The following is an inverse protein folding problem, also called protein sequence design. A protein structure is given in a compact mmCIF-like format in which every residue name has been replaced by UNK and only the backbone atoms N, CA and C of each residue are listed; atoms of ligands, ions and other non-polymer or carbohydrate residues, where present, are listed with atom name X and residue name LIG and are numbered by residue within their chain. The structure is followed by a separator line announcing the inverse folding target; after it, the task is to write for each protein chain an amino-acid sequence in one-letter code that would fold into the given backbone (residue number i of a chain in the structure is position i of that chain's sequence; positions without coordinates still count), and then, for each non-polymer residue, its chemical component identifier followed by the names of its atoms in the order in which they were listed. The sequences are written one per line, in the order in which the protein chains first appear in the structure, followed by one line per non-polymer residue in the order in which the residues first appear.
data_IF_215293927022
#
_entry.id   IF_215293927022
#
_cell.length_a   1.000
_cell.length_b   1.000
_cell.length_c   1.000
_cell.angle_alpha   90.00
_cell.angle_beta   90.00
_cell.angle_gamma   90.00
#
_symmetry.space_group_name_H-M   'P 1'
#
loop_
_entity.id
_entity.type
_entity.pdbx_description
1 polymer ?
#
# COMPACT_ATOMS: atom_id res chain seq x y z
N UNK A 1 -5.50 -26.96 -3.71
CA UNK A 1 -4.68 -28.54 -4.08
C UNK A 1 -3.77 -27.79 -3.18
N UNK A 2 -2.91 -29.07 -3.11
CA UNK A 2 -1.57 -29.13 -1.69
C UNK A 2 -0.73 -28.03 -2.44
N UNK A 3 0.41 -27.24 -1.90
CA UNK A 3 1.28 -26.69 -2.34
C UNK A 3 2.64 -27.17 -2.98
N UNK A 4 2.71 -27.27 -3.97
CA UNK A 4 3.96 -27.73 -4.74
C UNK A 4 4.61 -26.46 -5.00
N UNK A 5 6.17 -27.36 -4.57
CA UNK A 5 7.28 -25.91 -4.21
C UNK A 5 8.14 -27.06 -5.30
N UNK A 6 9.24 -26.47 -6.01
CA UNK A 6 10.18 -27.21 -6.67
C UNK A 6 11.23 -26.79 -5.83
N UNK A 7 12.45 -27.51 -5.70
CA UNK A 7 13.69 -27.17 -4.72
C UNK A 7 14.16 -26.15 -4.03
N UNK A 8 14.37 -25.41 -5.50
CA UNK A 8 14.56 -24.02 -5.22
C UNK A 8 13.17 -23.03 -4.63
N UNK A 9 12.37 -23.44 -4.67
CA UNK A 9 11.38 -22.51 -3.82
C UNK A 9 11.39 -22.85 -2.84
N UNK A 10 11.28 -24.42 -2.61
CA UNK A 10 11.14 -24.90 -0.97
C UNK A 10 12.71 -24.22 -0.44
N UNK A 11 13.52 -23.92 -0.86
CA UNK A 11 14.78 -23.57 -0.02
C UNK A 11 14.38 -22.21 0.46
N UNK A 12 13.95 -21.21 -0.85
CA UNK A 12 13.58 -19.65 -0.68
C UNK A 12 12.76 -19.81 0.84
N UNK A 13 11.66 -20.59 0.69
CA UNK A 13 10.49 -20.22 1.45
C UNK A 13 10.47 -20.88 2.57
N UNK A 14 11.46 -21.77 2.65
CA UNK A 14 11.37 -22.83 3.79
C UNK A 14 11.24 -22.25 5.50
N UNK A 15 12.06 -20.81 5.67
CA UNK A 15 11.69 -20.11 6.80
C UNK A 15 9.98 -19.31 6.73
N UNK A 16 9.25 -19.64 5.81
CA UNK A 16 8.11 -19.63 6.02
C UNK A 16 7.32 -20.63 6.26
N UNK A 17 7.52 -21.63 5.97
CA UNK A 17 6.79 -22.77 5.61
C UNK A 17 6.91 -23.49 6.93
N UNK A 18 8.07 -23.28 7.63
CA UNK A 18 8.25 -23.91 8.97
C UNK A 18 7.14 -22.90 10.56
N UNK A 19 6.83 -21.65 10.06
CA UNK A 19 5.83 -21.15 10.86
C UNK A 19 4.78 -21.52 11.33
N UNK A 20 4.38 -22.18 12.51
CA UNK A 20 2.99 -22.62 12.40
C UNK A 20 1.56 -21.93 12.08
N UNK A 21 1.95 -20.80 11.99
CA UNK A 21 0.91 -20.14 11.58
C UNK A 21 0.76 -19.41 10.25
N UNK A 22 2.06 -19.62 9.55
CA UNK A 22 2.04 -19.27 8.00
C UNK A 22 1.97 -20.95 7.81
N UNK A 23 2.82 -22.21 8.16
CA UNK A 23 2.71 -23.40 7.22
C UNK A 23 3.04 -23.34 5.80
N UNK A 24 2.96 -24.73 4.97
CA UNK A 24 2.63 -24.90 3.33
C UNK A 24 1.38 -23.80 3.09
N UNK A 25 0.25 -23.68 3.84
CA UNK A 25 -1.10 -23.15 3.48
C UNK A 25 -1.08 -21.66 3.17
N UNK A 26 -0.43 -21.10 4.00
CA UNK A 26 0.09 -19.46 4.12
C UNK A 26 0.68 -19.15 3.15
N UNK A 27 1.82 -19.96 2.94
CA UNK A 27 2.94 -20.14 1.67
C UNK A 27 2.16 -19.76 0.41
N UNK A 28 1.09 -21.01 0.34
CA UNK A 28 0.39 -20.83 -0.95
C UNK A 28 -0.53 -19.95 -1.27
N UNK A 29 -1.07 -19.09 -0.09
CA UNK A 29 -1.94 -18.12 -0.45
C UNK A 29 -1.31 -17.00 -0.83
N UNK A 30 0.00 -16.82 -0.64
CA UNK A 30 1.02 -15.58 -1.03
C UNK A 30 1.56 -16.16 -2.22
N UNK A 31 1.67 -17.10 -2.54
CA UNK A 31 2.31 -17.63 -3.95
C UNK A 31 0.99 -17.34 -4.96
N UNK A 32 -0.27 -17.53 -4.52
CA UNK A 32 -1.33 -17.34 -5.24
C UNK A 32 -1.92 -15.98 -5.59
N UNK A 33 -1.40 -15.26 -4.85
CA UNK A 33 -1.93 -13.80 -4.50
C UNK A 33 -1.33 -12.35 -5.27
N UNK A 34 -2.28 -11.32 -5.80
CA UNK A 34 -2.31 -10.49 -6.26
C UNK A 34 -2.03 -9.57 -5.58
N UNK A 35 -1.25 -8.34 -5.27
CA UNK A 35 -0.79 -7.26 -4.49
C UNK A 35 -0.77 -6.18 -5.31
N UNK A 36 -2.00 -4.76 -5.37
CA UNK A 36 -1.21 -3.85 -6.09
C UNK A 36 -0.53 -2.64 -5.42
N UNK A 37 0.80 -2.36 -5.58
CA UNK A 37 1.40 -1.12 -4.73
C UNK A 37 1.30 0.06 -5.35
N UNK A 38 0.48 0.92 -4.88
CA UNK A 38 -0.23 2.50 -5.47
C UNK A 38 1.51 3.46 -4.71
N UNK A 39 2.39 3.70 -5.89
CA UNK A 39 3.70 4.33 -5.96
C UNK A 39 4.72 3.28 -5.09
N UNK A 40 5.75 3.08 -6.02
CA UNK A 40 7.26 2.59 -5.89
C UNK A 40 8.39 3.69 -5.43
N UNK A 41 7.62 5.08 -4.68
CA UNK A 41 8.26 5.84 -3.64
C UNK A 41 9.07 5.14 -2.57
N UNK A 42 9.11 6.15 -1.84
CA UNK A 42 10.31 5.95 -0.69
C UNK A 42 9.16 4.38 0.62
N UNK A 43 7.48 4.84 0.76
CA UNK A 43 6.86 3.90 1.54
C UNK A 43 6.88 2.31 0.28
N UNK A 44 6.80 2.66 -0.87
CA UNK A 44 6.74 1.47 -2.00
C UNK A 44 7.77 0.54 -1.89
N UNK A 45 9.07 0.96 -1.80
CA UNK A 45 10.80 0.51 -2.19
C UNK A 45 10.41 -0.89 -0.90
N UNK A 46 10.27 -0.29 -0.11
CA UNK A 46 10.37 -1.52 1.08
C UNK A 46 9.28 -2.80 0.94
N UNK A 47 7.92 -2.07 1.02
CA UNK A 47 7.27 -2.75 0.62
C UNK A 47 7.08 -3.86 -0.58
N UNK A 48 7.39 -3.00 -1.77
CA UNK A 48 7.58 -3.99 -3.02
C UNK A 48 8.86 -5.34 -2.61
N UNK A 49 9.98 -4.65 -1.57
CA UNK A 49 11.01 -6.01 -1.46
C UNK A 49 10.69 -6.57 -0.63
N UNK A 50 9.98 -6.35 0.30
CA UNK A 50 9.83 -7.30 1.09
C UNK A 50 8.33 -8.45 1.26
N UNK A 51 7.24 -7.83 0.47
CA UNK A 51 6.51 -9.25 -0.40
C UNK A 51 7.13 -9.47 -1.67
N UNK A 52 7.80 -9.02 -2.65
CA UNK A 52 8.66 -9.97 -3.18
C UNK A 52 9.48 -10.80 -2.77
N UNK A 53 10.31 -10.87 -1.88
CA UNK A 53 10.72 -11.46 -1.09
C UNK A 53 9.81 -12.65 -0.25
N UNK A 54 8.83 -12.02 0.37
CA UNK A 54 7.83 -13.49 0.95
C UNK A 54 6.99 -14.26 -0.09
N UNK A 55 7.35 -13.73 -1.12
CA UNK A 55 7.10 -14.68 -2.41
C UNK A 55 5.27 -14.48 -2.96
N UNK A 56 5.15 -13.29 -2.81
CA UNK A 56 3.36 -12.54 -3.07
C UNK A 56 3.57 -13.30 -4.70
N UNK A 57 2.89 -13.94 -5.27
CA UNK A 57 2.69 -14.50 -6.77
C UNK A 57 2.29 -12.89 -7.73
N UNK A 58 1.91 -12.78 -7.64
CA UNK A 58 1.68 -11.41 -8.69
C UNK A 58 2.11 -9.86 -7.99
N UNK A 59 3.25 -8.83 -8.09
CA UNK A 59 2.95 -7.43 -7.52
C UNK A 59 2.35 -6.55 -8.42
N UNK A 60 1.46 -5.99 -8.92
CA UNK A 60 0.73 -4.88 -9.22
C UNK A 60 2.03 -3.24 -9.06
N UNK A 61 2.38 -2.30 -9.84
CA UNK A 61 3.25 -1.11 -9.29
C UNK A 61 3.04 -0.27 -10.26
N UNK A 62 2.22 0.57 -9.36
CA UNK A 62 1.19 1.86 -10.05
C UNK A 62 2.48 2.81 -10.14
N UNK A 63 3.31 3.68 -10.80
CA UNK A 63 3.89 4.68 -10.61
C UNK A 63 3.88 5.68 -11.72
N UNK A 64 3.71 7.00 -12.14
CA UNK A 64 3.90 7.65 -13.04
C UNK A 64 5.27 8.22 -12.93
N UNK A 65 5.72 8.33 -11.88
CA UNK A 65 7.72 9.32 -12.22
C UNK A 65 8.78 8.26 -12.57
N UNK A 66 9.42 9.14 -13.10
CA UNK A 66 10.93 8.09 -13.20
C UNK A 66 11.64 8.95 -11.76
N UNK A 67 12.96 7.73 -11.58
CA UNK A 67 14.34 8.23 -10.41
C UNK A 67 14.81 9.01 -10.46
N UNK A 68 14.80 9.92 -9.37
CA UNK A 68 15.54 10.90 -9.59
C UNK A 68 16.56 10.77 -8.14
N UNK A 69 17.39 11.45 -8.37
CA UNK A 69 19.46 11.45 -7.52
C UNK A 69 18.47 11.79 -6.02
N UNK A 70 17.66 12.33 -6.16
CA UNK A 70 17.08 13.28 -4.69
C UNK A 70 16.40 11.45 -3.87
N UNK A 71 15.70 10.87 -4.64
CA UNK A 71 14.71 9.91 -4.14
C UNK A 71 15.51 8.92 -3.61
N UNK A 72 17.16 8.72 -4.12
CA UNK A 72 17.93 7.38 -3.65
C UNK A 72 18.43 7.43 -2.40
N UNK A 73 17.82 8.61 -1.43
CA UNK A 73 18.34 8.83 0.03
C UNK A 73 17.35 7.79 0.88
N UNK A 74 16.19 7.04 0.38
CA UNK A 74 15.32 6.58 0.54
C UNK A 74 14.33 5.57 0.28
N UNK A 75 14.60 5.59 -1.33
CA UNK A 75 13.57 4.32 -2.64
C UNK A 75 14.74 3.44 -2.91
N UNK A 76 14.82 2.42 -1.49
CA UNK A 76 16.17 1.67 -1.56
C UNK A 76 15.76 0.70 -2.45
N UNK A 77 14.53 0.35 -3.51
CA UNK A 77 14.88 -0.60 -4.73
C UNK A 77 15.57 -0.20 -5.80
N UNK A 78 16.07 1.42 -6.21
CA UNK A 78 16.41 2.09 -7.22
C UNK A 78 17.69 2.13 -6.93
N UNK A 79 18.58 2.59 -7.71
CA UNK A 79 19.85 2.54 -8.10
C UNK A 79 20.24 3.94 -8.60
N UNK A 80 21.65 4.19 -8.61
CA UNK A 80 22.02 6.03 -8.97
C UNK A 80 22.44 5.40 -11.02
N UNK A 81 22.64 4.32 -11.19
CA UNK A 81 21.95 3.80 -12.49
C UNK A 81 21.02 3.74 -12.87
N UNK A 82 19.79 4.26 -12.09
CA UNK A 82 18.19 4.20 -12.70
C UNK A 82 18.23 5.75 -12.72
N UNK A 83 18.28 6.40 -12.40
CA UNK A 83 18.14 8.13 -12.66
C UNK A 83 17.77 8.07 -13.86
N UNK A 84 16.51 8.73 -14.02
CA UNK A 84 16.27 8.93 -15.16
C UNK A 84 15.26 8.03 -16.05
N UNK A 85 15.24 6.81 -15.54
CA UNK A 85 14.06 6.03 -15.72
C UNK A 85 12.73 5.71 -14.96
N UNK A 86 12.20 4.83 -15.66
CA UNK A 86 10.64 4.80 -15.03
C UNK A 86 10.41 4.21 -13.64
N UNK A 87 10.27 4.49 -12.76
CA UNK A 87 9.95 3.66 -11.05
C UNK A 87 9.42 2.68 -11.64
N UNK A 88 8.67 2.51 -12.20
CA UNK A 88 8.12 0.91 -12.63
C UNK A 88 8.97 0.23 -12.69
N UNK A 89 9.80 0.61 -14.13
CA UNK A 89 10.45 -0.46 -14.77
C UNK A 89 11.61 -0.81 -13.81
N UNK A 90 12.65 0.30 -12.89
CA UNK A 90 13.30 -0.09 -12.04
C UNK A 90 13.21 -0.59 -10.83
N UNK A 91 11.75 -0.71 -10.53
CA UNK A 91 11.13 -1.64 -9.57
C UNK A 91 11.28 -3.18 -9.67
N UNK A 92 10.47 -3.14 -11.03
CA UNK A 92 10.53 -4.87 -11.80
C UNK A 92 11.76 -5.45 -12.06
N UNK A 93 12.94 -5.18 -12.52
CA UNK A 93 14.11 -5.54 -12.19
C UNK A 93 14.69 -5.81 -10.70
N UNK A 94 14.54 -4.84 -9.87
CA UNK A 94 15.03 -5.00 -8.46
C UNK A 94 14.19 -6.25 -8.24
N UNK A 95 12.41 -6.87 -8.40
CA UNK A 95 11.84 -7.92 -8.05
C UNK A 95 12.93 -8.78 -8.70
N UNK A 96 13.19 -8.80 -10.17
CA UNK A 96 12.98 -9.99 -11.29
C UNK A 96 14.61 -10.61 -10.37
N UNK A 97 15.60 -9.21 -10.07
CA UNK A 97 16.43 -9.70 -9.41
C UNK A 97 16.39 -10.44 -8.00
N UNK A 98 15.58 -10.56 -7.31
CA UNK A 98 15.70 -10.41 -5.53
C UNK A 98 14.70 -11.91 -5.99
N UNK A 99 13.84 -12.34 -6.75
CA UNK A 99 12.77 -13.37 -6.98
C UNK A 99 12.28 -13.34 -8.28
N UNK A 100 12.68 -13.99 -8.84
CA UNK A 100 12.58 -14.52 -10.10
C UNK A 100 11.27 -15.42 -10.72
N UNK A 101 10.74 -15.77 -9.34
CA UNK A 101 9.22 -16.43 -9.36
C UNK A 101 7.67 -15.38 -8.81
N UNK A 102 8.14 -13.98 -8.61
CA UNK A 102 7.30 -13.19 -8.58
C UNK A 102 6.99 -12.48 -9.83
N UNK A 103 5.52 -12.68 -10.31
CA UNK A 103 5.00 -11.83 -11.57
C UNK A 103 5.29 -10.31 -11.32
N UNK A 104 5.72 -9.45 -12.19
CA UNK A 104 5.51 -8.15 -11.79
C UNK A 104 4.47 -7.74 -12.98
N UNK A 105 3.92 -6.83 -12.37
CA UNK A 105 2.82 -6.12 -13.49
C UNK A 105 3.18 -4.97 -13.46
N UNK A 106 3.58 -3.75 -14.53
CA UNK A 106 3.74 -1.96 -14.63
C UNK A 106 3.02 -1.61 -15.06
N UNK A 107 2.57 -0.65 -14.27
CA UNK A 107 1.49 -0.08 -14.56
C UNK A 107 1.74 1.86 -14.25
N UNK A 108 2.60 2.14 -15.80
CA UNK A 108 3.00 3.67 -15.63
C UNK A 108 1.89 4.36 -15.78
N UNK A 109 1.12 4.74 -14.78
CA UNK A 109 0.07 6.04 -14.92
C UNK A 109 -0.23 6.14 -13.60
N UNK A 110 -0.72 7.41 -13.80
CA UNK A 110 -1.33 8.20 -12.11
C UNK A 110 -3.12 7.44 -11.87
N UNK A 111 -2.95 6.75 -11.08
CA UNK A 111 -3.86 6.77 -10.27
C UNK A 111 -5.00 7.71 -10.33
N UNK A 112 -6.13 7.45 -10.46
CA UNK A 112 -7.20 8.50 -10.67
C UNK A 112 -8.51 7.92 -10.51
N UNK A 113 -9.61 8.78 -10.68
CA UNK A 113 -11.17 8.37 -10.56
C UNK A 113 -11.25 7.63 -11.74
N UNK A 114 -10.69 7.43 -12.90
CA UNK A 114 -11.00 7.28 -14.17
C UNK A 114 -10.50 5.80 -14.57
N UNK A 115 -9.70 5.36 -13.55
CA UNK A 115 -8.79 4.21 -13.80
C UNK A 115 -8.31 2.99 -12.46
N UNK A 116 -9.10 3.77 -11.32
CA UNK A 116 -9.07 3.25 -10.05
C UNK A 116 -9.69 2.09 -10.08
N UNK A 117 -11.05 2.05 -10.50
CA UNK A 117 -11.78 0.64 -9.77
C UNK A 117 -11.55 -0.45 -10.89
N UNK A 118 -11.92 -0.48 -11.70
CA UNK A 118 -11.14 -1.35 -13.00
C UNK A 118 -9.23 -2.15 -12.59
N UNK A 119 -8.53 -0.88 -12.33
CA UNK A 119 -7.49 -1.65 -11.33
C UNK A 119 -7.44 -2.31 -10.57
N UNK A 120 -8.07 -1.64 -9.26
CA UNK A 120 -7.96 -2.38 -7.95
C UNK A 120 -8.89 -4.08 -7.73
N UNK A 121 -9.92 -3.65 -8.61
CA UNK A 121 -10.58 -4.88 -8.43
C UNK A 121 -9.99 -6.16 -9.33
N UNK A 122 -8.95 -6.46 -10.04
CA UNK A 122 -7.77 -7.54 -10.24
C UNK A 122 -7.26 -7.60 -9.45
N UNK A 123 -6.75 -7.21 -7.90
CA UNK A 123 -6.12 -7.47 -7.19
C UNK A 123 -6.96 -7.78 -5.41
N UNK A 124 -6.03 -8.37 -4.43
CA UNK A 124 -6.20 -9.24 -3.63
C UNK A 124 -6.29 -8.04 -2.34
N UNK A 125 -5.00 -7.24 -2.33
CA UNK A 125 -4.61 -6.54 -1.21
C UNK A 125 -4.34 -4.70 -1.68
N UNK A 126 -4.94 -4.12 -1.71
CA UNK A 126 -3.93 -2.98 -1.90
C UNK A 126 -2.77 -2.37 -0.83
N UNK A 127 -1.66 -1.77 -1.31
CA UNK A 127 -0.77 -1.30 -0.85
C UNK A 127 -0.66 0.19 -1.09
N UNK A 128 -1.74 1.09 -0.30
CA UNK A 128 -1.41 2.84 -0.99
C UNK A 128 -0.06 2.85 -0.08
N UNK A 129 0.64 3.12 -1.30
CA UNK A 129 2.76 3.89 -1.01
C UNK A 129 2.50 5.76 -1.72
N UNK A 130 1.10 6.13 -1.47
CA UNK A 130 1.08 7.21 -2.08
C UNK A 130 1.26 8.49 -1.15
N UNK A 131 2.09 9.43 -2.17
CA UNK A 131 2.59 10.75 -0.92
C UNK A 131 1.52 12.25 -1.45
N UNK A 132 0.35 11.88 -1.90
CA UNK A 132 -0.87 12.76 -2.39
C UNK A 132 -2.03 12.59 -1.70
N UNK A 133 -2.54 13.54 -1.26
CA UNK A 133 -4.05 13.23 -0.44
C UNK A 133 -5.18 13.02 -1.62
N UNK A 134 -4.79 13.49 -2.71
CA UNK A 134 -5.59 12.74 -3.64
C UNK A 134 -5.95 11.26 -3.52
N UNK A 135 -5.01 11.23 -4.57
CA UNK A 135 -4.75 9.68 -4.59
C UNK A 135 -5.13 8.24 -3.23
N UNK A 136 -5.17 8.84 -2.22
CA UNK A 136 -5.28 8.35 -0.92
C UNK A 136 -7.04 8.41 -1.10
N UNK A 137 -7.76 9.31 -0.95
CA UNK A 137 -8.97 9.25 -1.01
C UNK A 137 -9.79 8.63 -2.75
N UNK A 138 -8.72 8.72 -3.29
CA UNK A 138 -9.44 7.61 -4.71
C UNK A 138 -9.27 6.07 -4.01
N UNK A 139 -8.29 5.51 -3.76
CA UNK A 139 -7.73 4.32 -3.45
C UNK A 139 -8.94 4.10 -2.40
N UNK A 140 -9.38 5.15 -1.09
CA UNK A 140 -10.18 4.21 -0.19
C UNK A 140 -11.45 4.25 -1.27
N UNK A 141 -12.09 4.80 -1.83
CA UNK A 141 -13.27 4.96 -2.33
C UNK A 141 -13.15 3.83 -3.39
N UNK A 142 -12.44 4.00 -4.29
CA UNK A 142 -12.62 2.63 -5.14
C UNK A 142 -12.38 1.48 -4.32
N UNK A 143 -11.38 1.27 -3.90
CA UNK A 143 -10.99 -0.26 -2.83
C UNK A 143 -12.33 -0.71 -2.08
N UNK A 144 -13.05 0.58 -1.20
CA UNK A 144 -14.23 0.13 -0.72
C UNK A 144 -15.15 -0.64 -1.28
N UNK A 145 -15.81 0.00 -2.78
CA UNK A 145 -16.64 -0.45 -3.57
C UNK A 145 -16.46 -1.30 -4.41
N UNK A 146 -15.39 -1.74 -4.37
CA UNK A 146 -14.41 -3.26 -5.02
C UNK A 146 -14.29 -4.24 -4.00
N UNK A 147 -14.57 -4.14 -3.23
CA UNK A 147 -14.48 -4.83 -1.64
C UNK A 147 -12.96 -5.38 -1.86
N UNK A 148 -11.97 -4.75 -1.80
CA UNK A 148 -10.39 -5.08 -2.06
C UNK A 148 -9.82 -4.27 0.02
N UNK A 149 -9.26 -5.08 0.10
CA UNK A 149 -8.88 -3.95 1.57
C UNK A 149 -7.54 -3.55 1.19
N UNK A 150 -7.22 -2.75 2.21
CA UNK A 150 -6.19 -1.46 2.14
C UNK A 150 -5.18 -1.59 2.72
N UNK A 151 -3.58 -1.80 2.98
CA UNK A 151 -2.51 -1.42 3.92
C UNK A 151 -2.01 0.02 3.26
N UNK A 152 -2.65 0.73 4.57
CA UNK A 152 -2.09 2.11 4.20
C UNK A 152 -1.27 2.94 4.71
N UNK A 153 -0.40 3.71 4.22
CA UNK A 153 0.75 4.36 5.32
C UNK A 153 0.80 5.61 5.01
N UNK A 154 0.99 6.54 5.44
CA UNK A 154 1.61 8.00 5.49
C UNK A 154 3.17 8.40 6.53
N UNK A 155 3.25 9.25 5.85
CA UNK A 155 4.88 9.98 6.30
C UNK A 155 4.84 11.13 7.15
N UNK A 156 5.07 11.89 7.55
CA UNK A 156 5.67 13.60 7.62
C UNK A 156 7.02 13.33 8.51
N UNK A 157 7.69 13.84 7.81
CA UNK A 157 9.13 14.26 9.08
C UNK A 157 9.35 13.45 9.81
N UNK A 158 9.21 13.02 11.41
CA UNK A 158 9.75 12.01 11.69
C UNK A 158 8.61 10.93 12.15
N UNK A 159 7.39 11.63 12.21
CA UNK A 159 6.34 10.64 12.00
C UNK A 159 5.58 9.56 10.91
N UNK A 160 5.29 8.33 11.44
CA UNK A 160 4.59 7.33 10.31
C UNK A 160 3.32 7.10 11.20
N UNK A 161 2.23 7.03 9.85
CA UNK A 161 0.88 6.11 10.25
C UNK A 161 0.97 5.12 9.22
N UNK A 162 -0.16 4.12 10.01
CA UNK A 162 -0.20 2.49 9.40
C UNK A 162 -1.43 2.24 9.92
N UNK A 163 -2.37 2.30 8.79
CA UNK A 163 -3.84 1.26 9.24
C UNK A 163 -3.98 0.47 8.22
N UNK A 164 -5.21 -0.26 8.62
CA UNK A 164 -5.61 -1.34 7.83
C UNK A 164 -6.91 -0.79 7.19
N UNK A 165 -7.33 -0.30 6.22
CA UNK A 165 -9.30 -0.50 5.67
C UNK A 165 -9.10 -1.45 5.18
N UNK A 166 -10.90 -1.93 5.97
CA UNK A 166 -11.26 -3.16 5.37
C UNK A 166 -12.35 -3.52 4.38
N UNK A 167 -12.83 -4.23 4.04
CA UNK A 167 -14.40 -3.71 3.42
C UNK A 167 -15.71 -3.80 4.62
N UNK A 168 -15.08 -4.20 5.37
CA UNK A 168 -16.61 -4.67 6.96
C UNK A 168 -15.57 -3.49 7.76
N UNK A 169 -14.68 -2.96 7.54
CA UNK A 169 -14.46 -1.65 8.62
C UNK A 169 -14.53 -0.62 8.39
N UNK A 170 -14.16 0.34 9.30
CA UNK A 170 -14.37 1.40 9.37
C UNK A 170 -13.31 2.02 7.89
N UNK A 171 -13.88 3.01 7.13
CA UNK A 171 -13.01 3.54 5.74
C UNK A 171 -12.08 4.84 6.18
N UNK A 172 -11.41 4.95 5.46
CA UNK A 172 -10.34 6.36 5.06
C UNK A 172 -10.89 7.84 5.87
N UNK A 173 -12.21 7.86 5.09
CA UNK A 173 -12.87 8.99 5.26
C UNK A 173 -13.87 8.61 6.64
N UNK A 174 -14.08 7.84 7.50
CA UNK A 174 -14.47 7.84 9.04
C UNK A 174 -13.47 8.57 9.96
N UNK A 175 -11.74 8.77 8.95
CA UNK A 175 -10.62 9.29 9.76
C UNK A 175 -10.68 10.50 9.04
N UNK A 176 -10.40 10.39 8.50
CA UNK A 176 -10.37 11.81 8.00
C UNK A 176 -11.57 11.56 6.59
N UNK A 177 -12.73 12.97 6.73
CA UNK A 177 -13.55 13.00 6.14
C UNK A 177 -13.19 13.52 4.75
N UNK A 178 -12.67 15.00 5.26
CA UNK A 178 -11.93 15.45 3.63
C UNK A 178 -11.02 16.25 4.12
N UNK A 179 -9.54 16.14 2.69
CA UNK A 179 -8.16 16.39 2.70
C UNK A 179 -8.24 17.40 3.15
N UNK A 180 -7.19 18.00 4.04
CA UNK A 180 -6.92 20.05 4.25
C UNK A 180 -7.22 20.21 2.65
N UNK A 181 -7.24 21.53 3.24
CA UNK A 181 -7.33 22.67 2.20
C UNK A 181 -5.64 22.50 1.64
N UNK A 182 -6.32 22.90 -0.05
CA UNK A 182 -4.84 22.93 -1.16
C UNK A 182 -3.67 24.04 -0.41
N UNK A 183 -2.54 23.44 -0.04
CA UNK A 183 -0.83 24.12 -0.20
C UNK A 183 -1.24 24.19 1.73
N UNK A 184 -1.74 24.15 2.31
CA UNK A 184 -1.71 23.89 4.08
C UNK A 184 -0.73 23.03 4.53
N UNK A 185 -0.77 21.70 3.98
CA UNK A 185 0.33 20.77 4.34
C UNK A 185 1.27 20.32 2.94
N UNK A 186 2.35 20.65 3.86
CA UNK A 186 3.72 20.86 2.75
C UNK A 186 4.25 19.60 2.04
N UNK A 187 4.07 19.26 1.09
CA UNK A 187 4.63 17.74 0.49
C UNK A 187 6.16 17.37 1.40
N UNK A 188 6.34 16.22 1.09
CA UNK A 188 7.57 15.41 1.74
C UNK A 188 8.87 16.31 0.92
N UNK A 189 8.48 16.39 -0.06
CA UNK A 189 9.83 16.89 -1.40
C UNK A 189 10.43 18.25 -0.82
N UNK A 190 9.56 18.97 -0.26
CA UNK A 190 10.03 20.44 0.51
C UNK A 190 9.77 20.54 1.94
N UNK A 191 9.57 19.51 2.56
CA UNK A 191 9.71 19.45 4.19
C UNK A 191 10.12 18.88 4.21
N UNK A 192 10.80 17.67 4.31
CA UNK A 192 11.69 16.84 4.09
C UNK A 192 11.67 15.71 5.12
N UNK A 193 12.56 14.63 4.79
CA UNK A 193 11.86 13.33 5.85
C UNK A 193 12.80 12.66 6.38
N UNK A 194 12.92 12.05 7.40
CA UNK A 194 14.13 11.04 7.71
C UNK A 194 14.06 9.79 7.10
N UNK A 195 14.93 9.75 6.14
CA UNK A 195 15.33 8.26 4.95
C UNK A 195 14.32 7.27 5.44
N UNK A 196 14.69 6.59 6.74
CA UNK A 196 14.65 5.72 7.19
C UNK A 196 13.15 5.59 7.71
N UNK A 197 12.41 6.37 7.73
CA UNK A 197 11.42 6.34 8.50
C UNK A 197 10.06 5.40 7.33
N UNK A 198 9.96 6.33 6.34
CA UNK A 198 9.33 5.64 4.76
C UNK A 198 9.56 4.11 4.88
N UNK A 199 11.22 3.72 4.89
CA UNK A 199 11.66 2.34 5.18
C UNK A 199 10.81 1.32 6.54
N UNK A 200 10.80 2.18 7.62
CA UNK A 200 9.68 1.29 8.65
C UNK A 200 8.95 1.28 8.19
N UNK A 201 7.81 2.20 7.73
CA UNK A 201 6.24 2.44 7.68
C UNK A 201 5.82 1.12 6.07
N UNK A 202 6.28 1.34 5.29
CA UNK A 202 6.42 0.28 4.72
C UNK A 202 6.52 -1.12 4.64
N UNK A 203 8.22 -1.60 5.25
CA UNK A 203 8.04 -2.54 6.13
C UNK A 203 6.32 -2.99 7.26
N UNK A 204 5.85 -2.33 7.83
CA UNK A 204 4.61 -2.17 8.15
C UNK A 204 3.66 -2.71 7.54
N UNK A 205 3.31 -1.86 6.96
CA UNK A 205 2.57 -1.64 5.07
C UNK A 205 2.88 -3.19 4.78
N UNK A 206 3.64 -3.96 4.29
CA UNK A 206 3.88 -5.49 3.84
C UNK A 206 3.62 -6.03 4.65
N UNK A 207 3.63 -5.66 6.27
CA UNK A 207 3.30 -6.97 7.29
C UNK A 207 2.05 -7.08 7.47
N UNK A 208 1.08 -5.96 7.42
CA UNK A 208 -0.08 -5.75 7.11
C UNK A 208 -0.89 -6.38 6.42
N UNK A 209 -0.69 -6.49 4.91
CA UNK A 209 -0.60 -7.07 3.25
C UNK A 209 -0.53 -8.19 3.89
N UNK A 210 0.70 -9.11 4.00
CA UNK A 210 0.88 -10.12 4.19
C UNK A 210 0.06 -10.96 5.57
N UNK A 211 -0.19 -10.51 6.51
CA UNK A 211 -1.65 -10.99 7.32
C UNK A 211 -2.81 -10.63 6.71
N UNK A 212 -3.10 -9.63 5.89
CA UNK A 212 -4.55 -10.30 5.33
C UNK A 212 -4.64 -11.21 4.12
N UNK A 213 -3.98 -11.45 3.17
CA UNK A 213 -3.21 -12.69 2.28
C UNK A 213 -3.19 -13.95 3.30
N UNK A 214 -2.76 -14.16 4.02
CA UNK A 214 -2.52 -15.61 4.53
C UNK A 214 -3.99 -15.56 5.93
N UNK A 215 -4.45 -14.81 5.88
CA UNK A 215 -6.05 -14.63 6.73
C UNK A 215 -5.35 -14.84 8.22
N UNK A 216 -4.25 -14.56 8.72
CA UNK A 216 -4.05 -14.77 10.02
C UNK A 216 -3.86 -12.98 11.20
N UNK A 217 -3.01 -13.20 12.20
CA UNK A 217 -2.93 -12.34 13.36
C UNK A 217 -4.23 -11.31 13.58
N UNK A 218 -3.65 -10.26 13.84
CA UNK A 218 -4.97 -8.95 13.84
C UNK A 218 -4.66 -8.03 13.10
N UNK A 219 -5.35 -7.67 11.78
CA UNK A 219 -5.03 -6.68 11.19
C UNK A 219 -5.19 -5.51 11.44
N UNK A 220 -4.92 -3.90 11.09
CA UNK A 220 -5.19 -2.88 11.92
C UNK A 220 -6.37 -2.09 11.61
N UNK A 221 -7.17 -3.22 11.71
CA UNK A 221 -8.39 -2.63 11.03
C UNK A 221 -9.33 -1.75 12.25
N UNK A 222 -9.84 -0.57 12.37
CA UNK A 222 -10.49 0.14 13.11
C UNK A 222 -9.56 0.71 14.20
N UNK A 223 -8.07 0.71 14.27
CA UNK A 223 -6.82 0.72 14.60
C UNK A 223 -5.56 1.94 13.60
N UNK A 224 -5.46 3.04 14.13
CA UNK A 224 -4.74 3.83 13.56
C UNK A 224 -3.29 3.49 14.57
N UNK A 225 -1.87 2.99 13.98
CA UNK A 225 -0.36 2.88 14.16
C UNK A 225 0.33 4.18 14.19
N UNK A 226 0.79 5.11 15.46
CA UNK A 226 1.14 6.16 15.00
C UNK A 226 2.59 5.51 15.17
N UNK A 227 3.97 5.81 14.56
CA UNK A 227 5.26 5.46 14.64
C UNK A 227 5.49 6.85 14.80
N UNK A 228 6.61 7.55 16.32
CA UNK A 228 7.31 8.73 16.24
C UNK A 228 9.06 7.91 16.53
N UNK A 229 9.49 8.45 15.47
CA UNK A 229 10.94 8.07 14.64
C UNK A 229 12.09 8.67 15.80
N UNK A 230 12.07 9.95 16.11
CA UNK A 230 12.35 10.29 17.62
C UNK A 230 12.57 10.05 19.07
N UNK A 231 11.71 9.25 19.09
CA UNK A 231 11.33 8.54 20.14
C UNK A 231 10.97 7.21 20.22
N UNK A 232 11.54 6.75 19.48
CA UNK A 232 11.30 4.91 18.47
C UNK A 232 10.31 4.63 19.66
N UNK A 233 8.86 5.06 19.37
CA UNK A 233 7.79 4.56 19.98
C UNK A 233 6.73 4.52 19.28
N UNK A 234 6.09 3.55 19.54
CA UNK A 234 4.81 3.12 19.02
C UNK A 234 3.18 3.22 19.54
N UNK A 235 2.20 3.74 19.06
CA UNK A 235 1.03 4.29 19.60
C UNK A 235 -0.48 3.85 18.29
N UNK A 236 -1.14 3.38 19.59
CA UNK A 236 -2.29 2.08 18.50
C UNK A 236 -3.59 3.31 18.91
N UNK A 237 -4.32 4.09 18.23
CA UNK A 237 -5.56 5.21 18.45
C UNK A 237 -6.56 3.91 17.31
N UNK A 238 -7.32 3.67 18.60
CA UNK A 238 -8.85 3.51 17.58
C UNK A 238 -9.80 4.36 17.24
N UNK A 239 -10.35 3.99 15.76
CA UNK A 239 -11.09 4.65 15.40
C UNK A 239 -12.28 3.54 14.92
N UNK A 240 -13.89 4.76 14.52
CA UNK A 240 -15.34 3.58 15.05
C UNK A 240 -15.86 4.15 13.07
N UNK A 241 -16.26 3.28 12.44
CA UNK A 241 -17.27 3.89 11.10
C UNK A 241 -18.00 4.89 11.76
N UNK A 242 -18.09 5.68 10.93
CA UNK A 242 -18.86 6.80 10.86
C UNK A 242 -20.06 6.61 10.17
N UNK A 243 -21.14 6.34 10.87
CA UNK A 243 -22.93 6.51 9.80
C UNK A 243 -23.55 6.91 8.78
N UNK A 244 -22.67 8.57 9.18
CA UNK A 244 -22.71 9.48 8.01
C UNK A 244 -21.39 9.60 6.95
N UNK A 245 -20.89 8.78 6.81
CA UNK A 245 -19.52 8.51 6.04
C UNK A 245 -20.08 8.46 4.82
N UNK A 246 -19.73 9.28 3.62
CA UNK A 246 -20.19 9.63 2.45
C UNK A 246 -19.91 7.97 1.52
N UNK A 247 -18.87 7.02 2.23
CA UNK A 247 -18.48 5.92 1.22
C UNK A 247 -19.13 5.02 1.93
N UNK A 248 -18.75 4.17 3.45
CA UNK A 248 -19.33 3.26 4.11
C UNK A 248 -20.44 3.77 4.98
N UNK A 249 -20.85 4.93 4.71
CA UNK A 249 -22.35 4.88 6.03
C UNK A 249 -23.22 4.08 5.31
N UNK A 250 -24.84 3.94 5.88
CA UNK A 250 -25.77 3.95 5.49
C UNK A 250 -26.45 3.90 3.80
N UNK A 251 -25.85 5.33 3.78
CA UNK A 251 -26.53 5.36 2.36
C UNK A 251 -24.96 6.31 1.68
N UNK A 252 -23.96 4.75 1.83
CA UNK A 252 -22.52 5.16 1.04
C UNK A 252 -22.72 5.13 -0.23
N UNK A 253 -22.11 5.91 -1.21
CA UNK A 253 -21.60 5.70 -2.82
C UNK A 253 -21.51 4.18 -2.93
N UNK A 254 -21.75 4.25 -4.37
CA UNK A 254 -21.90 3.35 -5.22
C UNK A 254 -21.01 3.48 -6.46
N UNK A 255 -20.13 4.92 -6.53
CA UNK A 255 -19.49 4.75 -7.79
C UNK A 255 -18.69 6.13 -7.18
N UNK A 256 -17.16 6.07 -7.59
CA UNK A 256 -16.29 7.33 -7.74
C UNK A 256 -16.55 8.31 -8.86
N UNK A 257 -17.45 7.98 -10.23
CA UNK A 257 -17.25 9.06 -11.26
C UNK A 257 -18.04 10.23 -11.20
N UNK A 258 -17.45 11.35 -11.48
CA UNK A 258 -17.98 12.49 -11.43
C UNK A 258 -17.55 12.99 -9.73
N UNK A 259 -16.94 12.75 -9.07
CA UNK A 259 -15.98 13.17 -7.87
C UNK A 259 -15.16 13.92 -7.97
N UNK A 260 -14.85 14.86 -7.71
CA UNK A 260 -13.00 16.03 -7.86
C UNK A 260 -12.60 16.13 -6.83
N UNK A 261 -11.33 14.67 -6.92
CA UNK A 261 -10.13 14.65 -6.02
C UNK A 261 -9.36 15.37 -6.27
N UNK A 262 -9.82 16.66 -7.51
CA UNK A 262 -8.54 17.24 -7.11
C UNK A 262 -8.69 18.51 -6.67
N UNK A 263 -9.78 19.12 -6.50
CA UNK A 263 -10.78 20.43 -6.52
C UNK A 263 -11.27 20.05 -4.42
N UNK A 264 -11.17 19.02 -3.80
CA UNK A 264 -11.53 18.83 -2.41
C UNK A 264 -11.90 17.53 -1.80
N UNK A 265 -11.51 16.70 -2.80
CA UNK A 265 -12.40 15.09 -2.63
C UNK A 265 -13.99 15.12 -1.73
N UNK A 266 -14.42 15.98 -2.02
CA UNK A 266 -15.76 16.68 -1.29
C UNK A 266 -16.88 15.54 -2.24
N UNK A 267 -17.71 14.94 -1.28
CA UNK A 267 -18.64 14.04 -1.91
C UNK A 267 -20.02 14.59 -1.24
N UNK A 268 -20.95 15.11 -1.83
CA UNK A 268 -22.14 15.93 -1.81
C UNK A 268 -22.96 14.40 -1.24
N UNK A 269 -23.67 14.81 0.35
CA UNK A 269 -24.55 13.61 0.93
C UNK A 269 -25.81 13.90 -0.42
N UNK A 270 -26.17 12.59 -1.09
CA UNK A 270 -27.57 13.00 -1.82
C UNK A 270 -28.74 13.21 -0.92
#
# INVERSE_FOLDING_TARGET
MSLSLDATQLDRYSRHVILDDVGPEGQKRLLDARVLVVGAGGLGAPAIQYLAAAGVGTIGIVDDDVVERSNLQRQVIHGDGDVGRKKVDSAAEFVADLNPDVDVERHELRLDAGNARELIADYDVVVDCSDNFATRYVVNDAARIEGVPVSHGAIYKFEGQVTTLSPDGPCYRCLFPEPPEPGTVPDCASTGVLGVLPGTVGCLQATEAVKLIMDVGDPLVGRMLFYDAMDLSFETVPYARNPDCPVCGDEGIDSIEGIDYAAGCQIDAA
#
